data_IF_451584298399
#
_entry.id   IF_451584298399
#
_cell.length_a   1.000
_cell.length_b   1.000
_cell.length_c   1.000
_cell.angle_alpha   90.00
_cell.angle_beta   90.00
_cell.angle_gamma   90.00
#
_symmetry.space_group_name_H-M   'P 1'
#
loop_
_entity.id
_entity.type
_entity.pdbx_description
1 polymer ?
#
# COMPACT_ATOMS: atom_id res chain seq x y z
N UNK A 1 -70.57 -12.88 39.79
CA UNK A 1 -70.46 -13.19 38.12
C UNK A 1 -69.55 -12.35 37.07
N UNK A 2 -68.46 -13.31 36.19
CA UNK A 2 -67.59 -12.44 35.69
C UNK A 2 -66.83 -11.94 36.11
N UNK A 3 -65.44 -12.34 36.96
CA UNK A 3 -64.14 -13.15 35.71
C UNK A 3 -64.05 -12.70 34.60
N UNK A 4 -63.09 -11.86 34.52
CA UNK A 4 -62.15 -11.19 33.31
C UNK A 4 -60.38 -11.04 33.77
N UNK A 5 -59.59 -12.45 33.04
CA UNK A 5 -58.63 -12.60 32.87
C UNK A 5 -57.85 -11.54 31.67
N UNK A 6 -57.07 -10.73 32.34
CA UNK A 6 -56.04 -10.11 31.37
C UNK A 6 -54.55 -10.94 31.42
N UNK A 7 -54.49 -11.77 30.14
CA UNK A 7 -53.01 -12.39 30.26
C UNK A 7 -52.01 -10.94 29.63
N UNK A 8 -51.18 -10.17 30.00
CA UNK A 8 -50.24 -9.62 29.24
C UNK A 8 -48.92 -10.88 29.53
N UNK A 9 -48.68 -10.70 28.10
CA UNK A 9 -47.19 -11.70 27.48
C UNK A 9 -46.45 -10.71 27.69
N UNK A 10 -45.34 -11.30 28.85
CA UNK A 10 -44.23 -10.51 28.75
C UNK A 10 -43.09 -11.23 27.55
N UNK A 11 -42.92 -10.01 26.52
CA UNK A 11 -42.43 -10.47 25.16
C UNK A 11 -40.56 -10.83 25.73
N UNK A 12 -39.89 -11.67 26.04
CA UNK A 12 -38.48 -11.67 26.69
C UNK A 12 -37.98 -11.76 25.26
N UNK A 13 -37.33 -10.55 25.19
CA UNK A 13 -36.24 -10.49 23.64
C UNK A 13 -34.66 -10.65 24.57
N UNK A 14 -34.54 -11.66 24.12
CA UNK A 14 -33.43 -12.70 24.21
C UNK A 14 -32.35 -11.88 23.33
N UNK A 15 -31.45 -11.22 24.03
CA UNK A 15 -30.48 -10.40 23.28
C UNK A 15 -29.04 -11.72 23.10
N UNK A 16 -29.27 -12.70 21.74
CA UNK A 16 -28.53 -13.04 20.99
C UNK A 16 -26.57 -12.48 20.99
N UNK A 17 -25.98 -13.03 21.78
CA UNK A 17 -24.73 -12.11 21.61
C UNK A 17 -24.17 -13.07 20.43
N UNK A 18 -23.93 -12.54 19.39
CA UNK A 18 -23.61 -12.99 18.39
C UNK A 18 -21.56 -12.73 19.16
N UNK A 19 -21.34 -13.88 19.13
CA UNK A 19 -19.90 -14.13 19.46
C UNK A 19 -19.27 -14.07 17.71
N UNK A 20 -18.75 -12.75 17.48
CA UNK A 20 -17.62 -12.89 16.28
C UNK A 20 -16.55 -13.72 16.44
N UNK A 21 -16.34 -14.96 16.21
CA UNK A 21 -15.28 -15.86 15.98
C UNK A 21 -14.66 -15.14 15.23
N UNK A 22 -13.91 -14.62 15.75
CA UNK A 22 -12.24 -13.64 14.82
C UNK A 22 -11.55 -15.56 14.21
N UNK A 23 -12.23 -15.45 12.76
CA UNK A 23 -11.23 -16.35 12.12
C UNK A 23 -10.02 -16.35 11.88
N UNK A 24 -8.97 -15.53 12.86
CA UNK A 24 -7.49 -15.49 12.99
C UNK A 24 -7.31 -16.85 12.50
N UNK A 25 -6.83 -17.04 11.37
CA UNK A 25 -5.94 -18.14 10.97
C UNK A 25 -4.76 -17.29 11.85
N UNK A 26 -4.00 -18.17 12.60
CA UNK A 26 -2.80 -17.73 12.61
C UNK A 26 -1.80 -17.50 11.81
N UNK A 27 -1.21 -16.67 11.76
CA UNK A 27 -0.42 -16.49 10.67
C UNK A 27 1.14 -16.95 10.98
N UNK A 28 0.92 -18.20 10.83
CA UNK A 28 2.43 -18.76 11.66
C UNK A 28 3.51 -17.68 11.51
N UNK A 29 4.47 -17.37 12.44
CA UNK A 29 5.36 -16.37 12.65
C UNK A 29 6.41 -17.15 11.62
N UNK A 30 7.24 -16.20 10.49
CA UNK A 30 7.65 -17.00 9.61
C UNK A 30 8.97 -16.70 10.67
N UNK A 31 9.29 -17.85 11.09
CA UNK A 31 10.49 -17.83 12.55
C UNK A 31 11.67 -18.34 11.08
N UNK A 32 12.14 -17.08 11.21
CA UNK A 32 13.53 -16.87 10.16
C UNK A 32 14.56 -18.04 10.63
N UNK A 33 14.67 -18.19 11.67
CA UNK A 33 15.61 -19.61 12.61
C UNK A 33 15.57 -21.18 11.88
N UNK A 34 15.21 -21.48 10.91
CA UNK A 34 14.84 -22.68 10.01
C UNK A 34 15.94 -22.59 9.36
N UNK A 35 17.46 -22.88 9.95
CA UNK A 35 18.82 -23.30 8.91
C UNK A 35 18.90 -23.08 7.87
N UNK A 36 19.51 -21.93 7.32
CA UNK A 36 20.06 -21.79 6.00
C UNK A 36 21.04 -23.26 5.46
N UNK A 37 21.27 -24.26 6.21
CA UNK A 37 21.83 -25.58 5.48
C UNK A 37 20.67 -26.45 5.48
N UNK A 38 19.70 -26.28 4.97
CA UNK A 38 18.56 -27.09 4.73
C UNK A 38 18.21 -27.10 3.31
N UNK A 39 18.71 -27.90 2.54
CA UNK A 39 18.19 -27.89 1.07
C UNK A 39 19.08 -27.16 -0.04
N UNK A 40 20.79 -28.09 0.47
CA UNK A 40 21.49 -28.49 -0.66
C UNK A 40 21.22 -29.59 -1.47
N UNK A 41 20.23 -29.23 -2.02
CA UNK A 41 19.46 -29.94 -3.17
C UNK A 41 20.92 -30.15 -4.42
N UNK A 42 21.57 -30.61 -4.39
CA UNK A 42 22.34 -31.30 -5.23
C UNK A 42 21.65 -31.64 -6.78
N UNK A 43 21.12 -30.58 -7.40
CA UNK A 43 20.45 -30.77 -8.48
C UNK A 43 21.54 -31.02 -9.42
N UNK A 44 20.67 -32.11 -10.49
CA UNK A 44 21.27 -32.53 -11.77
C UNK A 44 21.59 -31.00 -12.87
N UNK A 45 22.75 -31.16 -13.43
CA UNK A 45 22.82 -29.68 -14.40
C UNK A 45 21.32 -29.57 -15.27
N UNK A 46 20.59 -30.36 -15.82
CA UNK A 46 19.34 -30.49 -16.39
C UNK A 46 18.39 -29.80 -15.63
N UNK A 47 18.61 -30.13 -14.51
CA UNK A 47 17.04 -29.72 -13.68
C UNK A 47 17.29 -28.15 -12.61
N UNK A 48 18.75 -27.95 -12.79
CA UNK A 48 19.35 -26.22 -12.54
C UNK A 48 18.86 -25.88 -14.12
N UNK A 49 18.87 -25.87 -15.03
CA UNK A 49 18.55 -25.28 -16.25
C UNK A 49 17.12 -25.37 -16.50
N UNK A 50 16.31 -26.49 -15.99
CA UNK A 50 15.07 -26.59 -16.03
C UNK A 50 14.15 -24.94 -15.05
N UNK A 51 14.74 -24.74 -13.84
CA UNK A 51 14.87 -24.20 -12.96
C UNK A 51 15.15 -22.71 -13.36
N UNK A 52 16.15 -22.58 -13.55
CA UNK A 52 16.67 -20.87 -14.32
C UNK A 52 15.68 -20.75 -15.21
N UNK A 53 15.03 -21.54 -16.14
CA UNK A 53 13.46 -21.70 -16.98
C UNK A 53 12.29 -21.04 -16.53
N UNK A 54 12.05 -21.45 -15.87
CA UNK A 54 11.27 -21.49 -15.10
C UNK A 54 11.09 -20.11 -14.20
N UNK A 55 11.98 -19.87 -13.67
CA UNK A 55 12.63 -18.63 -12.86
C UNK A 55 12.38 -17.14 -13.82
N UNK A 56 12.76 -17.27 -14.77
CA UNK A 56 13.17 -16.57 -16.12
C UNK A 56 11.45 -15.98 -16.84
N UNK A 57 10.81 -17.40 -16.96
CA UNK A 57 9.32 -17.16 -17.28
C UNK A 57 8.13 -16.75 -16.32
N UNK A 58 8.60 -17.43 -14.72
CA UNK A 58 7.39 -16.39 -13.70
C UNK A 58 8.10 -15.08 -13.80
N UNK A 59 9.41 -14.33 -13.66
CA UNK A 59 9.92 -13.29 -13.55
C UNK A 59 9.20 -12.62 -14.82
N UNK A 60 9.57 -12.67 -15.77
CA UNK A 60 8.72 -12.29 -16.84
C UNK A 60 7.31 -12.03 -16.76
N UNK A 61 6.29 -13.11 -16.75
CA UNK A 61 4.80 -12.86 -15.96
C UNK A 61 4.67 -12.00 -14.98
N UNK A 62 5.42 -12.14 -13.41
CA UNK A 62 5.28 -11.13 -12.69
C UNK A 62 5.70 -10.45 -12.98
N UNK A 63 6.52 -9.59 -13.70
CA UNK A 63 7.12 -8.18 -14.06
C UNK A 63 6.28 -7.17 -14.28
N UNK A 64 6.15 -6.55 -13.54
CA UNK A 64 5.64 -5.03 -13.40
C UNK A 64 5.57 -4.41 -15.05
N UNK A 65 4.69 -3.77 -15.37
CA UNK A 65 4.58 -2.90 -16.44
C UNK A 65 6.39 -2.11 -17.02
N UNK A 66 6.75 -1.75 -15.79
CA UNK A 66 8.03 -1.41 -15.83
C UNK A 66 9.40 -2.07 -16.04
N UNK A 67 9.01 -3.40 -15.84
CA UNK A 67 10.58 -4.30 -16.30
C UNK A 67 11.04 -4.58 -17.64
N UNK A 68 12.37 -4.40 -17.69
CA UNK A 68 12.45 -5.05 -19.07
C UNK A 68 12.51 -6.17 -19.42
N UNK A 69 13.28 -6.73 -20.73
CA UNK A 69 12.93 -7.97 -21.37
C UNK A 69 13.50 -8.63 -20.25
N UNK A 70 14.47 -9.02 -19.45
CA UNK A 70 15.22 -9.29 -18.71
C UNK A 70 14.45 -9.64 -17.22
N UNK A 71 13.51 -8.55 -16.88
CA UNK A 71 12.87 -8.44 -15.54
C UNK A 71 13.08 -7.47 -14.63
N UNK A 72 14.29 -6.58 -14.79
CA UNK A 72 14.98 -5.70 -13.95
C UNK A 72 13.60 -4.77 -13.87
N UNK A 73 13.64 -4.16 -12.67
CA UNK A 73 12.98 -3.01 -12.50
C UNK A 73 13.75 -1.46 -12.67
N UNK A 74 13.64 -0.38 -13.23
CA UNK A 74 14.42 0.70 -13.14
C UNK A 74 14.74 0.87 -11.49
N UNK A 75 15.56 1.57 -10.64
CA UNK A 75 15.83 1.58 -9.22
C UNK A 75 16.35 3.08 -9.52
N UNK A 76 16.15 3.74 -8.08
CA UNK A 76 17.07 4.89 -7.86
C UNK A 76 16.99 6.14 -8.61
N UNK A 77 17.77 6.60 -8.96
CA UNK A 77 17.86 7.62 -9.78
C UNK A 77 16.89 7.38 -12.01
N UNK A 78 16.88 6.17 -12.09
CA UNK A 78 16.41 6.16 -13.32
C UNK A 78 15.01 5.46 -13.21
N UNK A 79 14.54 5.85 -11.92
CA UNK A 79 13.34 5.47 -11.97
C UNK A 79 11.78 6.51 -12.65
N UNK A 80 11.06 5.90 -13.57
CA UNK A 80 10.25 6.70 -14.33
C UNK A 80 9.57 7.87 -13.40
N UNK A 81 9.29 8.54 -13.51
CA UNK A 81 8.62 10.27 -13.56
C UNK A 81 6.63 9.96 -13.51
N UNK A 82 6.20 9.69 -12.33
CA UNK A 82 5.05 9.97 -12.64
C UNK A 82 4.07 11.07 -11.95
N UNK A 83 3.41 12.07 -12.94
CA UNK A 83 3.05 13.64 -12.52
C UNK A 83 1.60 13.58 -12.10
N UNK A 84 0.52 13.13 -10.52
CA UNK A 84 0.02 13.17 -10.43
C UNK A 84 -1.15 14.33 -10.26
N UNK A 85 -2.12 15.08 -11.07
CA UNK A 85 -2.54 16.42 -10.98
C UNK A 85 -3.79 15.86 -9.83
N UNK A 86 -3.55 16.27 -8.89
CA UNK A 86 -4.45 16.32 -7.79
C UNK A 86 -6.20 17.27 -7.90
N UNK A 87 -7.13 16.50 -8.01
CA UNK A 87 -8.08 17.69 -8.05
C UNK A 87 -8.39 17.60 -6.65
N UNK A 88 -9.66 18.29 -6.35
CA UNK A 88 -10.41 18.56 -4.74
C UNK A 88 -10.78 17.39 -4.10
N UNK A 89 -11.05 16.53 -5.31
CA UNK A 89 -11.52 14.63 -4.67
C UNK A 89 -10.36 14.13 -4.08
N UNK A 90 -9.16 14.53 -4.03
CA UNK A 90 -8.00 13.58 -3.91
C UNK A 90 -7.71 13.84 -2.22
N UNK A 91 -8.48 15.37 -1.63
CA UNK A 91 -8.39 15.57 -0.37
C UNK A 91 -9.71 15.67 0.69
N UNK A 92 -9.25 15.52 1.75
CA UNK A 92 -10.85 15.79 2.61
C UNK A 92 -11.75 16.96 2.69
N UNK A 93 -12.72 17.13 2.60
CA UNK A 93 -13.45 18.19 2.64
C UNK A 93 -12.88 18.81 3.82
N UNK A 94 -12.56 20.46 3.04
CA UNK A 94 -12.26 21.61 4.42
C UNK A 94 -11.00 21.43 4.67
N UNK A 95 -9.86 20.03 3.98
CA UNK A 95 -8.64 20.21 4.55
C UNK A 95 -7.80 20.22 2.89
N UNK A 96 -6.45 20.19 3.51
CA UNK A 96 -5.46 20.00 2.48
C UNK A 96 -4.85 18.40 2.95
N UNK A 97 -5.47 17.59 3.29
CA UNK A 97 -4.94 16.12 4.17
C UNK A 97 -5.15 15.47 2.49
N UNK A 98 -4.43 14.91 2.32
CA UNK A 98 -4.99 13.18 1.11
C UNK A 98 -5.74 12.36 1.62
N UNK A 99 -6.39 12.21 1.12
CA UNK A 99 -7.84 10.92 1.47
C UNK A 99 -6.83 9.52 1.44
N UNK A 100 -7.22 8.51 1.94
CA UNK A 100 -7.01 6.83 2.43
C UNK A 100 -6.43 6.62 0.94
N UNK A 101 -7.29 7.01 0.14
CA UNK A 101 -7.55 6.52 -1.16
C UNK A 101 -6.18 7.15 -1.95
N UNK A 102 -6.29 7.87 -2.18
CA UNK A 102 -5.07 8.61 -2.55
C UNK A 102 -3.65 8.52 -2.13
N UNK A 103 -3.59 7.65 -0.93
CA UNK A 103 -2.35 7.19 0.01
C UNK A 103 -2.10 6.30 -0.38
N UNK A 104 -3.06 6.05 -0.92
CA UNK A 104 -3.20 3.81 -1.20
C UNK A 104 -2.56 4.15 -2.31
N UNK A 105 -2.95 4.39 -3.35
CA UNK A 105 -2.40 5.02 -4.44
C UNK A 105 -0.97 5.51 -5.24
N UNK A 106 -0.60 6.19 -4.16
CA UNK A 106 0.60 6.88 -4.15
C UNK A 106 1.53 5.50 -3.80
N UNK A 107 1.22 4.84 -2.43
CA UNK A 107 2.20 3.53 -2.13
C UNK A 107 2.40 2.76 -3.54
N UNK A 108 1.05 2.42 -3.68
CA UNK A 108 1.33 1.27 -4.94
C UNK A 108 1.99 1.87 -5.87
N UNK A 109 2.08 2.84 -6.68
CA UNK A 109 2.69 3.70 -7.37
C UNK A 109 4.13 3.78 -6.99
N UNK A 110 4.84 4.00 -6.21
CA UNK A 110 6.06 3.87 -5.30
C UNK A 110 6.81 2.33 -5.34
N UNK A 111 5.61 1.55 -4.83
CA UNK A 111 6.22 0.42 -5.06
C UNK A 111 6.50 -0.69 -6.38
N UNK A 112 5.49 -0.14 -7.48
CA UNK A 112 6.14 -0.35 -8.70
C UNK A 112 6.98 0.22 -8.92
N UNK A 113 7.81 1.21 -8.44
CA UNK A 113 8.98 2.21 -9.08
C UNK A 113 9.11 3.38 -9.37
N UNK A 114 7.69 3.68 -9.64
CA UNK A 114 7.61 5.36 -10.14
C UNK A 114 7.93 6.20 -8.69
N UNK A 115 8.61 6.82 -9.47
CA UNK A 115 8.95 8.45 -8.56
C UNK A 115 7.29 9.36 -9.10
N UNK A 116 6.59 9.42 -7.97
CA UNK A 116 5.23 9.92 -7.58
C UNK A 116 5.26 11.50 -7.49
N UNK A 117 4.78 12.35 -8.29
CA UNK A 117 4.83 13.76 -7.71
C UNK A 117 3.08 14.14 -7.99
N UNK A 118 3.09 14.73 -7.25
CA UNK A 118 1.58 15.47 -6.57
C UNK A 118 1.52 16.60 -6.77
N UNK A 119 0.57 17.44 -7.77
CA UNK A 119 0.67 18.85 -7.74
C UNK A 119 -1.14 18.89 -7.45
N UNK A 120 -1.17 19.57 -5.95
CA UNK A 120 -2.50 20.05 -5.59
C UNK A 120 -2.75 20.80 -6.34
N UNK A 121 -4.54 20.99 -6.82
CA UNK A 121 -4.94 22.31 -7.58
C UNK A 121 -5.01 23.40 -6.82
N UNK A 122 -5.32 23.60 -5.28
CA UNK A 122 -4.90 24.97 -4.68
C UNK A 122 -3.29 25.32 -4.47
N UNK A 123 -2.29 24.90 -4.81
CA UNK A 123 -1.02 25.64 -5.24
C UNK A 123 -1.07 25.66 -6.67
N UNK A 124 -1.41 24.82 -7.78
CA UNK A 124 -1.37 25.40 -8.82
C UNK A 124 -2.85 26.56 -9.30
N UNK A 125 -3.34 26.92 -8.92
CA UNK A 125 -4.78 27.54 -9.15
C UNK A 125 -3.94 29.06 -7.69
N UNK A 126 -2.99 28.62 -7.71
CA UNK A 126 -2.43 30.35 -6.92
C UNK A 126 -1.67 31.06 -7.77
N UNK A 127 -1.22 30.13 -8.44
CA UNK A 127 -0.32 30.63 -9.47
C UNK A 127 -0.79 31.02 -10.96
N UNK A 128 -0.28 32.32 -11.40
CA UNK A 128 -1.37 33.41 -12.01
C UNK A 128 -0.66 33.49 -13.67
N UNK A 129 0.78 32.93 -13.83
CA UNK A 129 1.90 33.66 -14.93
C UNK A 129 2.30 31.41 -15.06
N UNK A 130 2.15 31.86 -16.20
CA UNK A 130 3.11 30.74 -17.38
C UNK A 130 4.42 30.29 -16.53
N UNK A 131 5.13 31.41 -16.21
CA UNK A 131 6.40 31.73 -15.99
C UNK A 131 6.23 30.67 -14.12
N UNK A 132 5.48 31.35 -14.08
CA UNK A 132 5.30 30.71 -12.55
C UNK A 132 4.94 29.36 -12.16
N UNK A 133 4.35 28.76 -13.34
CA UNK A 133 3.97 27.39 -13.36
C UNK A 133 4.95 26.54 -13.69
N UNK A 134 5.96 27.16 -14.65
CA UNK A 134 6.92 26.18 -15.32
C UNK A 134 7.89 25.94 -14.38
N UNK A 135 7.92 27.56 -12.70
CA UNK A 135 8.78 27.36 -12.42
C UNK A 135 8.58 26.38 -10.88
N UNK A 136 7.27 26.43 -10.60
CA UNK A 136 6.57 25.66 -9.76
C UNK A 136 7.30 23.69 -10.31
N UNK A 137 6.81 23.75 -11.56
CA UNK A 137 7.13 22.06 -11.94
C UNK A 137 8.64 22.20 -12.17
N UNK A 138 9.60 22.76 -12.55
CA UNK A 138 11.18 22.94 -11.96
C UNK A 138 11.70 22.73 -11.19
N UNK A 139 10.83 23.16 -9.68
CA UNK A 139 11.53 22.74 -8.71
C UNK A 139 10.65 21.29 -7.80
N UNK A 140 9.65 21.28 -7.99
CA UNK A 140 9.00 20.11 -8.36
C UNK A 140 9.60 18.72 -8.25
N UNK A 141 10.14 18.74 -9.69
CA UNK A 141 11.03 18.02 -10.38
C UNK A 141 12.47 17.51 -9.51
N UNK A 142 12.78 18.63 -9.06
CA UNK A 142 14.09 18.56 -8.57
C UNK A 142 13.85 17.64 -6.96
N UNK A 143 12.58 17.75 -6.57
CA UNK A 143 12.25 16.87 -4.96
C UNK A 143 12.39 15.71 -5.43
N UNK A 144 13.38 14.97 -4.68
CA UNK A 144 13.13 13.73 -4.43
C UNK A 144 11.70 13.12 -3.65
N UNK A 145 10.88 12.21 -4.15
CA UNK A 145 9.71 11.91 -3.66
C UNK A 145 9.83 10.79 -2.58
N UNK A 146 9.09 11.04 -1.43
CA UNK A 146 9.29 10.33 -0.07
C UNK A 146 8.73 9.05 -0.60
N UNK A 147 8.85 7.85 0.05
CA UNK A 147 7.64 7.06 -0.01
C UNK A 147 6.29 7.19 0.54
N UNK A 148 6.68 8.55 1.68
CA UNK A 148 5.20 9.11 2.33
C UNK A 148 4.40 10.17 2.15
N UNK A 149 3.07 10.51 1.62
CA UNK A 149 2.89 11.64 0.92
C UNK A 149 2.62 13.06 2.40
N UNK A 150 2.51 12.04 3.47
CA UNK A 150 2.14 12.92 4.57
C UNK A 150 3.43 12.57 6.22
N UNK A 151 3.77 13.98 6.37
CA UNK A 151 5.08 13.48 7.23
C UNK A 151 4.47 12.92 8.48
N UNK A 152 3.08 13.47 8.72
CA UNK A 152 2.44 12.55 10.17
C UNK A 152 2.47 10.96 10.02
N UNK A 153 1.85 11.06 8.85
CA UNK A 153 2.03 8.75 8.21
C UNK A 153 3.10 8.37 8.42
N UNK A 154 4.30 8.76 7.87
CA UNK A 154 5.84 8.89 8.41
C UNK A 154 6.17 8.07 9.58
N UNK A 155 5.98 9.02 10.53
CA UNK A 155 6.20 9.04 12.18
C UNK A 155 5.20 8.02 12.45
N UNK A 156 4.23 7.86 12.38
CA UNK A 156 3.17 7.10 12.95
C UNK A 156 3.70 5.45 12.49
N UNK A 157 3.85 5.06 11.23
CA UNK A 157 4.57 4.09 10.63
C UNK A 157 5.33 3.60 10.98
N UNK A 158 6.34 4.25 11.10
CA UNK A 158 8.16 4.39 12.03
C UNK A 158 7.99 3.99 13.15
N UNK A 159 7.31 4.62 13.60
CA UNK A 159 7.16 4.83 15.26
C UNK A 159 6.66 2.51 15.63
N UNK A 160 5.51 2.62 15.20
CA UNK A 160 4.95 1.17 15.13
C UNK A 160 5.96 -0.12 14.23
N UNK A 161 6.71 0.35 13.56
CA UNK A 161 7.53 -0.60 13.18
C UNK A 161 8.90 -0.88 14.14
N UNK A 162 9.13 0.25 14.88
CA UNK A 162 10.33 0.18 15.79
C UNK A 162 9.86 -1.02 17.05
N UNK A 163 8.03 -0.30 17.22
CA UNK A 163 7.63 -1.15 18.30
C UNK A 163 7.59 -2.59 18.20
N UNK A 164 7.32 -3.04 16.90
CA UNK A 164 7.04 -4.31 16.23
C UNK A 164 8.43 -5.16 16.27
N UNK A 165 9.61 -4.59 15.77
CA UNK A 165 10.86 -4.97 15.86
C UNK A 165 11.60 -5.40 17.46
N UNK A 166 11.08 -4.46 18.21
CA UNK A 166 11.19 -4.62 19.88
C UNK A 166 10.99 -6.25 20.70
N UNK A 167 9.75 -6.88 19.81
CA UNK A 167 9.81 -8.14 20.32
C UNK A 167 10.45 -9.12 19.72
#
# INVERSE_FOLDING_TARGET
>A
MISTTGLAASLMLRRTALTATSCLVPRRPFSATATAAALNEKLTPEEQAEKQRLIKELTKKLAGPLADENGNVPTGKDRPIAIEVDGPSHFYANSTKYTAYTKLKHRLLTRMGYKVLHVPYFEWRKLRGAKEREEYMRTKLKEEPTEWLDPEDEKYYASRHAEMVKV
#
